data_IF_029326964859
#
_entry.id   IF_029326964859
#
_cell.length_a   1.000
_cell.length_b   1.000
_cell.length_c   1.000
_cell.angle_alpha   90.00
_cell.angle_beta   90.00
_cell.angle_gamma   90.00
#
_symmetry.space_group_name_H-M   'P 1'
#
loop_
_entity.id
_entity.type
_entity.pdbx_description
1 polymer ?
#
# COMPACT_ATOMS: atom_id res chain seq x y z
N UNK A 1 5.54 21.68 14.82
CA UNK A 1 5.46 20.40 14.71
C UNK A 1 7.17 20.54 15.16
N UNK A 2 7.58 19.87 16.23
CA UNK A 2 9.72 19.75 15.90
C UNK A 2 10.32 18.79 15.38
N UNK A 3 10.71 18.18 14.43
CA UNK A 3 11.09 17.54 13.73
C UNK A 3 12.04 16.22 14.68
N UNK A 4 13.28 18.01 14.72
CA UNK A 4 14.39 17.37 15.63
C UNK A 4 13.66 16.73 17.26
N UNK A 5 12.90 16.47 17.48
CA UNK A 5 12.02 15.92 18.34
C UNK A 5 11.31 14.64 18.63
N UNK A 6 10.89 14.63 16.93
CA UNK A 6 10.22 13.28 16.27
C UNK A 6 11.45 12.34 16.09
N UNK A 7 12.72 13.00 15.60
CA UNK A 7 13.73 11.66 15.32
C UNK A 7 14.15 11.67 16.23
N UNK A 8 14.18 12.63 17.27
CA UNK A 8 14.84 11.91 18.49
C UNK A 8 14.45 10.73 19.29
N UNK A 9 12.79 10.96 19.32
CA UNK A 9 11.84 9.76 19.91
C UNK A 9 12.16 8.93 19.18
N UNK A 10 12.38 8.72 18.19
CA UNK A 10 12.45 7.50 17.01
C UNK A 10 13.46 6.83 17.50
N UNK A 11 14.89 7.13 17.83
CA UNK A 11 16.16 7.41 18.11
C UNK A 11 16.21 6.71 19.38
N UNK A 12 15.20 7.21 20.56
CA UNK A 12 14.81 6.45 21.81
C UNK A 12 14.67 5.10 20.95
N UNK A 13 13.40 5.08 20.95
CA UNK A 13 12.62 3.46 20.32
C UNK A 13 13.88 2.65 19.71
N UNK A 14 14.43 3.01 18.78
CA UNK A 14 15.72 2.29 18.06
C UNK A 14 16.65 1.33 18.35
N UNK A 15 17.16 2.62 19.77
CA UNK A 15 18.40 2.41 20.57
C UNK A 15 18.52 1.03 20.80
N UNK A 16 19.66 0.50 20.96
CA UNK A 16 19.87 -1.09 21.62
C UNK A 16 19.06 -0.70 22.68
N UNK A 17 18.88 -1.98 23.67
CA UNK A 17 18.39 -1.77 25.44
C UNK A 17 19.28 -1.57 26.19
N UNK A 18 20.76 -1.84 25.62
CA UNK A 18 21.58 -1.11 27.13
C UNK A 18 22.04 0.24 26.99
N UNK A 19 21.25 1.11 25.74
CA UNK A 19 21.80 2.51 25.94
C UNK A 19 20.30 3.04 26.49
N UNK A 20 19.05 2.66 26.36
CA UNK A 20 18.01 3.12 26.78
C UNK A 20 16.72 2.76 27.86
N UNK A 21 16.58 2.91 29.04
CA UNK A 21 15.74 2.42 29.79
C UNK A 21 13.97 2.12 29.50
N UNK A 22 13.72 0.86 30.03
CA UNK A 22 12.48 0.69 29.23
C UNK A 22 11.12 1.87 29.51
N UNK A 23 11.89 2.50 30.41
CA UNK A 23 10.58 4.01 30.81
C UNK A 23 10.65 4.56 30.29
N UNK A 24 11.97 5.26 29.27
CA UNK A 24 12.45 6.07 28.39
C UNK A 24 12.07 5.58 26.80
N UNK A 25 11.48 4.32 26.70
CA UNK A 25 11.38 3.69 25.55
C UNK A 25 9.66 3.61 25.24
N UNK A 26 8.97 3.43 26.70
CA UNK A 26 7.21 3.28 27.16
C UNK A 26 7.25 4.66 26.73
N UNK A 27 7.95 5.90 26.94
CA UNK A 27 8.00 7.23 26.96
C UNK A 27 7.75 7.43 25.19
N UNK A 28 8.64 7.00 24.90
CA UNK A 28 9.02 7.58 23.61
C UNK A 28 7.62 6.81 22.67
N UNK A 29 6.91 6.12 22.81
CA UNK A 29 5.98 4.98 22.23
C UNK A 29 4.31 5.27 22.56
N UNK A 30 4.14 6.02 23.64
CA UNK A 30 3.28 6.60 23.84
C UNK A 30 3.32 8.16 23.17
N UNK A 31 4.74 8.95 23.23
CA UNK A 31 4.97 10.11 22.23
C UNK A 31 4.12 9.78 21.22
N UNK A 32 4.68 8.76 20.26
CA UNK A 32 3.71 8.28 18.69
C UNK A 32 2.41 8.26 19.31
N UNK A 33 1.78 7.37 19.71
CA UNK A 33 0.65 6.82 19.98
C UNK A 33 -0.22 8.32 20.10
N UNK A 34 0.56 9.35 20.87
CA UNK A 34 -0.50 10.26 21.28
C UNK A 34 -0.26 11.11 19.79
N UNK A 35 0.88 11.80 19.54
CA UNK A 35 0.89 12.57 18.07
C UNK A 35 -0.24 11.47 17.13
N UNK A 36 0.04 10.40 16.79
CA UNK A 36 -1.25 9.91 15.76
C UNK A 36 -2.66 10.28 16.19
N UNK A 37 -2.98 10.55 17.36
CA UNK A 37 -4.47 10.67 17.59
C UNK A 37 -4.61 12.00 17.27
N UNK A 38 -3.60 12.85 17.50
CA UNK A 38 -4.16 14.19 17.38
C UNK A 38 -3.33 15.57 16.14
N UNK A 39 -2.45 14.62 16.01
CA UNK A 39 -2.03 15.19 14.18
C UNK A 39 -2.73 15.60 13.42
N UNK A 40 -2.40 16.28 12.08
CA UNK A 40 -3.81 16.74 11.10
C UNK A 40 -2.67 16.01 10.12
N UNK A 41 -3.73 16.03 8.88
CA UNK A 41 -3.47 15.33 7.54
C UNK A 41 -2.09 16.70 6.34
N UNK A 42 -2.28 17.51 7.09
CA UNK A 42 -1.32 18.52 6.83
C UNK A 42 -0.07 18.79 7.26
N UNK A 43 -0.09 18.31 8.84
CA UNK A 43 1.53 18.45 9.30
C UNK A 43 1.96 16.86 8.84
N UNK A 44 1.24 15.53 9.03
CA UNK A 44 1.69 14.50 8.52
C UNK A 44 2.48 14.53 7.11
N UNK A 45 1.59 14.83 6.23
CA UNK A 45 2.42 15.48 4.90
C UNK A 45 3.34 16.41 4.64
N UNK A 46 3.58 17.23 5.83
CA UNK A 46 4.84 17.95 6.34
C UNK A 46 5.81 17.42 6.66
N UNK A 47 5.57 16.49 7.55
CA UNK A 47 6.91 16.13 7.86
C UNK A 47 7.23 14.86 7.30
N UNK A 48 6.24 14.22 6.34
CA UNK A 48 6.75 13.05 5.40
C UNK A 48 8.04 14.04 4.64
N UNK A 49 7.56 15.29 4.09
CA UNK A 49 8.14 15.63 3.16
C UNK A 49 9.73 16.26 3.67
N UNK A 50 9.91 16.61 5.23
CA UNK A 50 10.87 17.29 5.64
C UNK A 50 11.80 16.45 6.41
N UNK A 51 11.61 15.22 6.57
CA UNK A 51 11.93 13.49 7.63
C UNK A 51 13.12 13.07 6.42
N UNK A 52 14.37 12.27 7.30
CA UNK A 52 14.55 11.51 6.30
C UNK A 52 15.00 10.30 7.18
N UNK A 53 14.06 10.42 8.34
CA UNK A 53 14.72 9.27 9.60
C UNK A 53 13.24 8.17 9.14
N UNK A 54 13.98 6.67 8.77
CA UNK A 54 12.60 6.05 8.53
C UNK A 54 11.67 5.24 9.36
N UNK A 55 11.88 5.56 10.57
CA UNK A 55 11.19 5.40 11.66
C UNK A 55 10.28 6.36 11.57
N UNK A 56 10.21 7.32 11.65
CA UNK A 56 9.57 8.55 11.50
C UNK A 56 8.21 8.74 10.41
N UNK A 57 9.16 8.30 8.53
CA UNK A 57 8.89 7.89 7.76
C UNK A 57 7.33 6.90 7.89
N UNK A 58 7.59 5.83 8.85
CA UNK A 58 6.74 4.52 8.62
C UNK A 58 5.50 5.22 9.49
N UNK A 59 5.84 5.70 10.52
CA UNK A 59 4.72 6.26 11.79
C UNK A 59 3.73 7.72 10.75
N UNK A 60 4.21 8.25 10.03
CA UNK A 60 3.80 9.65 9.51
C UNK A 60 3.17 8.71 7.87
N UNK A 61 3.68 7.62 7.37
CA UNK A 61 2.84 7.23 6.76
C UNK A 61 1.27 6.36 7.06
N UNK A 62 1.50 5.41 7.80
CA UNK A 62 0.34 5.10 8.91
C UNK A 62 -0.41 6.12 9.56
N UNK A 63 -0.06 7.20 9.86
CA UNK A 63 -0.80 8.16 10.44
C UNK A 63 -1.82 8.59 8.85
N UNK A 64 -0.96 9.13 8.24
CA UNK A 64 -1.98 9.35 6.64
C UNK A 64 -3.24 8.68 6.41
N UNK A 65 -2.52 7.44 6.66
CA UNK A 65 -3.39 6.24 6.07
C UNK A 65 -4.81 6.02 6.93
N UNK A 66 -4.23 6.24 8.48
CA UNK A 66 -5.60 5.85 9.64
C UNK A 66 -6.18 7.42 9.41
N UNK A 67 -5.95 9.05 9.04
CA UNK A 67 -6.38 9.66 8.93
C UNK A 67 -7.32 10.16 7.49
N UNK A 68 -7.03 9.25 6.57
CA UNK A 68 -7.72 9.34 5.31
C UNK A 68 -8.86 8.41 5.43
N UNK A 69 -8.44 7.07 6.17
CA UNK A 69 -10.14 5.97 6.56
C UNK A 69 -11.04 7.15 7.20
N UNK A 70 -9.87 7.82 8.67
CA UNK A 70 -11.02 8.39 9.89
C UNK A 70 -12.23 9.08 9.39
N UNK A 71 -11.80 9.80 8.28
CA UNK A 71 -12.64 10.93 7.79
C UNK A 71 -12.50 10.83 6.47
N UNK A 72 -12.94 9.76 5.96
CA UNK A 72 -13.09 9.31 4.42
C UNK A 72 -14.77 9.93 4.25
N UNK A 73 -15.54 9.78 4.95
CA UNK A 73 -17.14 10.71 4.55
C UNK A 73 -16.75 11.84 4.49
N UNK A 74 -16.23 12.63 4.86
CA UNK A 74 -15.79 14.01 4.78
C UNK A 74 -14.52 14.67 4.07
N UNK A 75 -14.04 13.99 3.47
CA UNK A 75 -13.11 14.18 2.27
C UNK A 75 -13.64 14.25 0.98
N UNK A 76 -13.09 14.68 0.11
CA UNK A 76 -13.31 15.25 -1.01
C UNK A 76 -12.75 14.16 -1.89
N UNK A 77 -13.39 13.49 -2.74
CA UNK A 77 -12.87 12.34 -3.87
C UNK A 77 -11.02 12.81 -4.11
N UNK A 78 -11.13 13.91 -4.57
CA UNK A 78 -9.93 14.62 -5.51
C UNK A 78 -8.80 14.52 -4.38
N UNK A 79 -8.86 15.14 -2.60
CA UNK A 79 -8.26 14.64 -2.19
C UNK A 79 -7.43 13.22 -1.60
N UNK A 80 -8.50 12.49 -1.93
CA UNK A 80 -8.20 10.90 -1.66
C UNK A 80 -7.33 10.65 -2.34
N UNK A 81 -7.41 11.11 -3.41
CA UNK A 81 -6.66 10.53 -5.33
C UNK A 81 -5.80 11.28 -4.92
N UNK A 82 -5.45 12.33 -4.89
CA UNK A 82 -4.14 13.40 -4.41
C UNK A 82 -3.15 12.41 -3.15
N UNK A 83 -3.68 12.31 -2.38
CA UNK A 83 -3.07 11.68 -1.31
C UNK A 83 -2.40 10.22 -1.57
N UNK A 84 -2.87 9.18 -1.83
CA UNK A 84 -2.52 8.29 -2.60
C UNK A 84 -1.25 8.26 -3.23
N UNK A 85 -1.89 9.21 -4.43
CA UNK A 85 -0.64 9.61 -5.84
C UNK A 85 0.78 10.19 -5.00
N UNK A 86 0.48 11.27 -4.05
CA UNK A 86 1.58 11.64 -3.68
C UNK A 86 2.41 10.87 -2.81
N UNK A 87 1.78 9.86 -2.29
CA UNK A 87 2.17 8.59 -1.45
C UNK A 87 3.30 7.75 -2.56
N UNK A 88 2.68 7.81 -3.33
CA UNK A 88 3.26 6.74 -4.39
C UNK A 88 4.32 7.16 -5.32
N UNK A 89 4.26 8.91 -5.51
CA UNK A 89 5.66 9.73 -5.69
C UNK A 89 6.70 9.61 -4.83
N UNK A 90 6.31 9.71 -4.15
CA UNK A 90 6.88 10.02 -2.25
C UNK A 90 7.93 8.89 -2.41
N UNK A 91 7.35 7.47 -2.70
CA UNK A 91 8.24 6.49 -2.06
C UNK A 91 9.08 6.13 -3.92
N UNK A 92 8.47 6.52 -4.80
CA UNK A 92 8.97 6.28 -6.54
C UNK A 92 10.46 7.29 -6.60
N UNK A 93 10.68 8.31 -6.42
CA UNK A 93 11.09 9.53 -6.13
C UNK A 93 12.81 9.26 -5.33
N UNK A 94 12.15 8.65 -3.95
CA UNK A 94 13.36 8.44 -2.95
C UNK A 94 14.18 7.13 -3.08
N UNK A 95 16.24 7.57 -3.39
CA UNK A 95 16.58 6.31 -4.06
C UNK A 95 16.35 5.40 -2.36
N UNK A 96 16.45 5.67 -1.57
CA UNK A 96 17.36 5.13 -0.31
C UNK A 96 16.63 4.77 0.56
N UNK A 97 15.39 4.20 0.56
CA UNK A 97 14.19 3.87 1.39
C UNK A 97 14.69 2.56 2.39
N UNK A 98 14.43 2.45 3.41
CA UNK A 98 14.58 1.17 4.09
C UNK A 98 13.21 0.38 3.47
N UNK A 99 13.36 -0.90 3.50
CA UNK A 99 12.53 -2.32 2.85
C UNK A 99 11.42 -2.18 3.85
N UNK A 100 11.29 -1.73 5.09
CA UNK A 100 10.10 -1.67 5.59
C UNK A 100 9.02 -0.35 5.60
N UNK A 101 9.96 0.62 5.76
CA UNK A 101 9.15 1.60 4.57
C UNK A 101 8.21 1.36 3.40
N UNK A 102 9.08 1.56 2.65
CA UNK A 102 8.67 1.37 1.45
C UNK A 102 7.13 0.04 1.70
N UNK A 103 6.99 -0.90 2.23
CA UNK A 103 6.26 -1.98 2.72
C UNK A 103 4.97 -0.97 3.17
N UNK A 104 5.50 -0.54 3.98
CA UNK A 104 4.21 0.52 4.57
C UNK A 104 3.69 1.55 4.07
N UNK A 105 4.44 2.29 3.41
CA UNK A 105 3.49 3.04 2.02
C UNK A 105 2.99 2.38 0.94
N UNK A 106 3.26 1.29 0.42
CA UNK A 106 2.72 0.52 -0.87
C UNK A 106 1.23 0.07 0.19
N UNK A 107 1.29 -0.49 1.40
CA UNK A 107 0.06 -1.26 2.38
C UNK A 107 -0.67 -0.50 2.31
N UNK A 108 -0.76 1.16 3.23
CA UNK A 108 -1.09 2.48 3.22
C UNK A 108 -1.99 2.76 2.03
N UNK A 109 -1.22 2.98 0.69
CA UNK A 109 -1.91 3.31 -0.25
C UNK A 109 -2.61 2.41 -0.66
N UNK A 110 -2.42 0.84 -0.79
CA UNK A 110 -3.41 -0.32 -1.46
C UNK A 110 -4.60 -0.42 0.04
N UNK A 111 -4.98 0.37 0.73
CA UNK A 111 -6.22 0.34 1.88
C UNK A 111 -6.88 1.12 1.66
N UNK A 112 -6.03 2.89 1.28
CA UNK A 112 -6.80 3.76 0.46
C UNK A 112 -7.49 3.78 -0.56
N UNK A 113 -6.83 2.90 -1.98
CA UNK A 113 -7.11 2.24 -2.62
C UNK A 113 -8.45 1.36 -2.64
N UNK A 114 -8.32 0.01 -1.87
CA UNK A 114 -9.24 -0.69 -1.42
C UNK A 114 -10.95 -0.05 -0.93
N UNK A 115 -10.43 1.04 -0.08
CA UNK A 115 -11.35 1.89 0.67
C UNK A 115 -12.13 2.90 -0.84
N UNK A 116 -11.14 3.34 -1.39
CA UNK A 116 -11.91 3.91 -2.62
C UNK A 116 -12.97 3.38 -3.58
N UNK A 117 -13.09 1.97 -3.99
CA UNK A 117 -13.29 1.28 -5.20
C UNK A 117 -13.53 1.94 -6.39
N UNK A 118 -12.22 2.08 -6.93
CA UNK A 118 -11.97 3.27 -7.41
C UNK A 118 -12.99 3.22 -8.70
N UNK A 119 -13.42 4.64 -9.00
CA UNK A 119 -14.41 4.91 -10.18
C UNK A 119 -13.09 4.56 -11.81
N UNK A 120 -14.20 4.38 -12.49
CA UNK A 120 -13.73 4.05 -13.84
C UNK A 120 -12.13 4.81 -13.86
N UNK A 121 -11.73 5.93 -13.87
CA UNK A 121 -10.78 6.64 -14.56
C UNK A 121 -9.70 6.30 -13.41
N UNK A 122 -10.06 6.52 -12.63
CA UNK A 122 -8.94 6.72 -11.08
C UNK A 122 -8.69 5.23 -11.31
N UNK A 123 -9.20 3.77 -11.68
CA UNK A 123 -8.84 2.86 -11.59
C UNK A 123 -7.94 2.27 -12.62
N UNK A 124 -8.09 2.98 -13.88
CA UNK A 124 -6.90 3.04 -15.15
C UNK A 124 -5.93 3.71 -15.12
N UNK A 125 -5.75 4.94 -14.16
CA UNK A 125 -4.86 5.41 -14.26
C UNK A 125 -3.74 5.12 -12.94
N UNK A 126 -4.19 4.19 -11.99
CA UNK A 126 -3.47 2.98 -10.99
C UNK A 126 -3.15 2.24 -11.66
N UNK A 127 -3.69 1.63 -12.77
CA UNK A 127 -3.41 0.19 -13.67
C UNK A 127 -1.82 1.00 -14.37
N UNK A 128 -2.42 2.04 -15.29
CA UNK A 128 -1.04 2.65 -15.91
C UNK A 128 -0.04 2.86 -15.35
N UNK A 129 -0.26 3.52 -13.76
CA UNK A 129 1.26 3.90 -13.19
C UNK A 129 1.76 2.43 -12.94
N UNK A 130 1.04 1.60 -12.20
CA UNK A 130 1.59 0.17 -12.05
C UNK A 130 2.69 -0.37 -13.26
N UNK A 131 1.46 0.09 -14.64
CA UNK A 131 2.47 -0.75 -15.86
C UNK A 131 3.78 -0.14 -16.21
N UNK A 132 3.58 1.60 -15.87
CA UNK A 132 4.81 1.79 -16.14
C UNK A 132 5.84 2.19 -15.39
N UNK A 133 5.39 1.58 -13.96
CA UNK A 133 7.00 1.06 -12.91
C UNK A 133 7.25 -0.08 -13.64
N UNK A 134 6.87 -1.53 -13.69
CA UNK A 134 6.88 -2.70 -14.29
C UNK A 134 7.81 -2.72 -15.95
N UNK A 135 7.44 -1.41 -16.42
CA UNK A 135 8.20 -1.11 -17.50
C UNK A 135 9.06 -0.43 -17.84
N UNK A 136 9.44 0.19 -16.42
CA UNK A 136 10.51 1.12 -16.48
C UNK A 136 11.42 0.24 -16.45
N UNK A 137 12.47 1.05 -16.88
CA UNK A 137 14.30 0.86 -17.24
C UNK A 137 15.17 0.66 -15.66
N UNK A 138 14.34 1.16 -14.79
CA UNK A 138 14.93 1.17 -13.31
C UNK A 138 14.51 -0.43 -12.90
N UNK A 139 15.42 -0.97 -12.42
CA UNK A 139 15.18 -2.00 -11.54
C UNK A 139 14.64 -1.76 -10.37
N UNK A 140 15.16 -0.69 -10.01
CA UNK A 140 14.27 -0.68 -8.17
C UNK A 140 12.46 0.14 -8.58
N UNK A 141 12.98 0.76 -9.84
CA UNK A 141 11.12 0.86 -10.05
C UNK A 141 10.21 -0.36 -10.27
N UNK A 142 10.60 -1.41 -11.08
CA UNK A 142 10.34 -2.64 -11.42
C UNK A 142 9.94 -3.50 -9.87
N UNK A 143 10.94 -3.30 -9.08
CA UNK A 143 11.06 -3.84 -8.05
C UNK A 143 9.86 -3.50 -7.06
N UNK A 144 9.80 -2.21 -7.00
CA UNK A 144 8.83 -0.92 -6.74
C UNK A 144 6.83 -1.75 -6.83
N UNK A 145 6.81 -1.83 -8.44
CA UNK A 145 5.79 -2.02 -8.98
C UNK A 145 5.36 -3.12 -8.27
N UNK A 146 6.20 -4.76 -8.29
CA UNK A 146 6.15 -5.78 -8.26
C UNK A 146 5.57 -5.88 -6.41
N UNK A 147 6.25 -4.93 -5.50
CA UNK A 147 6.05 -4.99 -4.70
C UNK A 147 4.36 -4.46 -3.77
N UNK A 148 4.01 -3.07 -4.58
CA UNK A 148 2.70 -2.97 -4.96
C UNK A 148 1.88 -3.97 -5.60
N UNK A 149 1.79 -4.41 -6.23
CA UNK A 149 0.85 -5.42 -6.88
C UNK A 149 1.03 -6.35 -5.63
N UNK A 150 1.90 -6.88 -5.22
CA UNK A 150 1.68 -7.93 -3.82
C UNK A 150 0.66 -7.53 -2.34
N UNK A 151 1.04 -5.95 -2.46
CA UNK A 151 0.53 -5.27 -1.48
C UNK A 151 -1.02 -5.11 -1.65
N UNK A 152 -1.23 -4.84 -2.82
CA UNK A 152 -3.03 -5.03 -3.34
C UNK A 152 -3.57 -6.29 -2.96
N UNK A 153 -2.85 -7.30 -3.63
CA UNK A 153 -3.28 -8.87 -3.62
C UNK A 153 -3.50 -9.07 -2.20
N UNK A 154 -2.90 -9.05 -0.65
CA UNK A 154 -2.94 -8.87 0.31
C UNK A 154 -4.19 -8.40 0.86
N UNK A 155 -4.14 -6.93 0.82
CA UNK A 155 -4.61 -5.97 1.06
C UNK A 155 -6.72 -6.64 0.66
N UNK A 156 -6.59 -7.23 -0.93
CA UNK A 156 -8.20 -7.28 -1.21
C UNK A 156 -8.19 -8.80 -0.60
N UNK A 157 -7.21 -9.40 -0.64
CA UNK A 157 -7.42 -10.95 -0.19
C UNK A 157 -7.88 -10.75 1.66
N UNK A 158 -7.40 -10.57 1.86
CA UNK A 158 -8.33 -9.84 3.52
C UNK A 158 -9.55 -9.73 3.80
N UNK A 159 -10.05 -10.68 4.18
CA UNK A 159 -11.62 -10.15 4.45
C UNK A 159 -11.84 -9.95 5.91
N UNK A 160 -11.05 -9.36 6.36
CA UNK A 160 -11.81 -9.38 8.28
C UNK A 160 -10.43 -8.19 8.53
N UNK A 161 -9.15 -8.42 8.24
CA UNK A 161 -7.90 -7.98 9.93
C UNK A 161 -8.03 -6.29 9.96
N UNK A 162 -9.17 -5.37 9.16
CA UNK A 162 -8.53 -4.25 9.53
C UNK A 162 -10.25 -3.48 9.52
N UNK A 163 -11.47 -4.07 10.49
CA UNK A 163 -12.35 -3.50 10.56
C UNK A 163 -12.36 -2.01 11.49
N UNK A 164 -11.04 -1.35 11.60
CA UNK A 164 -11.07 0.26 12.16
C UNK A 164 -11.05 1.06 10.70
N UNK A 165 -12.08 2.02 11.00
CA UNK A 165 -12.31 3.38 10.38
C UNK A 165 -13.82 2.74 9.55
N UNK A 166 -14.81 2.51 10.22
CA UNK A 166 -16.40 2.22 9.23
C UNK A 166 -16.44 1.22 8.03
N UNK A 167 -15.33 0.42 7.67
CA UNK A 167 -15.13 -0.49 6.71
C UNK A 167 -16.00 -2.16 7.29
N UNK A 168 -17.15 -1.97 6.68
CA UNK A 168 -18.59 -3.06 6.75
C UNK A 168 -17.76 -4.41 5.39
N UNK A 169 -18.34 -5.66 6.44
CA UNK A 169 -17.90 -7.19 6.10
C UNK A 169 -18.63 -7.04 4.69
N UNK A 170 -19.59 -6.78 4.38
CA UNK A 170 -19.93 -6.70 3.02
C UNK A 170 -19.63 -5.66 2.22
N UNK A 171 -18.80 -4.58 2.49
CA UNK A 171 -17.70 -3.63 1.91
C UNK A 171 -16.75 -4.57 1.07
N UNK A 172 -16.18 -5.34 2.21
CA UNK A 172 -14.75 -6.27 2.42
C UNK A 172 -15.18 -7.16 0.67
N UNK A 173 -16.52 -7.56 1.43
CA UNK A 173 -16.70 -8.69 0.56
C UNK A 173 -16.83 -8.23 -1.13
N UNK A 174 -17.41 -7.00 -1.04
CA UNK A 174 -18.00 -6.48 -2.29
C UNK A 174 -16.48 -6.14 -3.26
N UNK A 175 -15.82 -5.58 -2.09
CA UNK A 175 -14.05 -5.05 -2.64
C UNK A 175 -13.91 -6.44 -3.44
N UNK A 176 -13.59 -6.94 -2.96
CA UNK A 176 -13.09 -8.69 -2.95
C UNK A 176 -13.21 -8.65 -4.52
N UNK A 177 -15.08 -8.83 -4.39
CA UNK A 177 -15.90 -9.82 -5.42
C UNK A 177 -15.13 -9.17 -7.04
N UNK A 178 -15.55 -7.52 -6.74
CA UNK A 178 -15.08 -6.70 -8.05
C UNK A 178 -13.44 -7.34 -8.40
N UNK A 179 -12.47 -7.12 -7.52
CA UNK A 179 -11.18 -6.99 -7.51
C UNK A 179 -10.91 -8.37 -8.60
N UNK A 180 -11.85 -9.49 -7.89
CA UNK A 180 -11.78 -11.09 -8.20
C UNK A 180 -11.66 -10.75 -10.26
N UNK A 181 -12.92 -10.11 -10.65
CA UNK A 181 -13.53 -9.86 -11.81
C UNK A 181 -12.08 -9.23 -12.87
N UNK A 182 -11.62 -7.94 -12.50
CA UNK A 182 -11.36 -6.85 -12.71
C UNK A 182 -9.63 -6.69 -12.58
N UNK A 183 -9.35 -6.67 -11.37
CA UNK A 183 -8.04 -6.31 -10.71
C UNK A 183 -7.20 -7.48 -10.86
N UNK A 184 -7.26 -8.55 -10.44
CA UNK A 184 -6.43 -9.81 -10.64
C UNK A 184 -6.55 -9.75 -11.64
N UNK A 185 -7.01 -10.12 -12.49
CA UNK A 185 -7.00 -10.65 -14.47
C UNK A 185 -6.34 -9.53 -14.75
N UNK A 186 -6.13 -8.00 -14.35
CA UNK A 186 -4.89 -7.19 -15.29
C UNK A 186 -3.82 -7.21 -14.52
N UNK A 187 -3.85 -7.25 -13.09
CA UNK A 187 -2.45 -7.27 -12.96
C UNK A 187 -1.78 -9.07 -13.41
N UNK A 188 -2.30 -9.92 -13.35
CA UNK A 188 -1.89 -11.46 -14.06
C UNK A 188 -1.48 -10.93 -15.23
N UNK A 189 -2.52 -10.29 -16.40
CA UNK A 189 -1.93 -10.10 -17.68
C UNK A 189 -0.27 -8.90 -17.60
N UNK A 190 -0.52 -8.09 -16.87
CA UNK A 190 0.75 -7.58 -16.63
C UNK A 190 1.74 -8.26 -16.32
N UNK A 191 1.66 -8.62 -15.19
CA UNK A 191 2.75 -9.85 -14.83
C UNK A 191 3.18 -10.54 -15.77
N UNK A 192 2.14 -11.44 -16.50
CA UNK A 192 2.84 -12.28 -17.61
C UNK A 192 3.21 -11.72 -19.33
N UNK A 193 2.58 -10.69 -19.73
CA UNK A 193 3.09 -9.63 -20.08
C UNK A 193 4.72 -9.16 -20.19
N UNK A 194 5.14 -8.94 -18.70
CA UNK A 194 6.09 -8.63 -18.44
C UNK A 194 7.04 -9.72 -18.58
N UNK A 195 6.94 -10.87 -17.96
CA UNK A 195 7.66 -12.01 -18.38
C UNK A 195 7.84 -12.50 -19.03
N UNK A 196 7.13 -12.52 -20.34
CA UNK A 196 7.65 -13.00 -21.97
C UNK A 196 8.11 -12.08 -22.13
N UNK A 197 8.03 -10.77 -22.29
CA UNK A 197 9.19 -9.52 -22.73
C UNK A 197 10.54 -10.00 -22.37
N UNK A 198 10.73 -10.12 -21.05
CA UNK A 198 11.59 -10.61 -20.47
C UNK A 198 12.17 -11.85 -20.91
N UNK A 199 11.26 -12.84 -20.98
CA UNK A 199 11.70 -14.65 -21.82
C UNK A 199 12.36 -14.17 -23.39
N UNK A 200 12.24 -12.78 -23.98
CA UNK A 200 13.25 -12.60 -24.90
C UNK A 200 14.24 -12.23 -24.92
N UNK A 201 14.33 -11.96 -24.00
CA UNK A 201 15.90 -11.34 -23.70
C UNK A 201 16.99 -12.19 -24.00
N UNK A 202 18.15 -12.21 -24.46
CA UNK A 202 19.70 -13.48 -24.45
C UNK A 202 20.12 -13.08 -23.16
N UNK A 203 20.49 -13.77 -22.36
CA UNK A 203 21.19 -14.33 -20.86
C UNK A 203 20.35 -14.11 -19.65
N UNK A 204 18.92 -13.78 -19.92
CA UNK A 204 18.19 -13.68 -18.70
C UNK A 204 18.46 -14.07 -17.49
N UNK A 205 18.95 -15.56 -17.49
CA UNK A 205 19.70 -16.49 -16.42
C UNK A 205 20.99 -15.76 -15.47
N UNK A 206 22.01 -14.97 -16.08
CA UNK A 206 22.94 -14.38 -16.30
C UNK A 206 22.81 -13.02 -15.46
N UNK A 207 22.02 -12.34 -15.55
CA UNK A 207 21.76 -11.31 -14.76
C UNK A 207 21.08 -11.62 -13.61
N UNK A 208 21.71 -11.28 -12.34
CA UNK A 208 21.25 -11.56 -11.10
C UNK A 208 19.91 -10.78 -10.89
N UNK A 209 20.25 -9.54 -11.28
CA UNK A 209 18.74 -8.56 -11.11
C UNK A 209 18.16 -9.34 -12.38
N UNK A 210 17.76 -9.43 -13.15
CA UNK A 210 16.26 -10.04 -13.97
C UNK A 210 15.78 -11.72 -13.66
N UNK A 211 17.17 -12.22 -12.57
CA UNK A 211 16.52 -13.27 -12.23
C UNK A 211 15.62 -12.79 -11.00
N UNK A 212 15.69 -11.78 -10.09
CA UNK A 212 15.09 -11.69 -9.50
C UNK A 212 13.68 -10.86 -9.38
N UNK A 213 13.75 -10.05 -10.64
CA UNK A 213 12.50 -9.69 -11.37
C UNK A 213 11.89 -10.69 -11.40
N UNK A 214 12.09 -12.17 -12.37
CA UNK A 214 11.20 -13.14 -12.68
C UNK A 214 10.52 -13.86 -11.51
N UNK A 215 11.55 -14.25 -10.73
CA UNK A 215 11.13 -14.62 -9.69
C UNK A 215 10.16 -13.45 -8.61
N UNK A 216 9.81 -12.35 -8.48
CA UNK A 216 9.18 -11.56 -7.65
C UNK A 216 7.81 -11.30 -8.39
N UNK A 217 7.85 -11.99 -10.59
CA UNK A 217 7.04 -11.35 -11.29
C UNK A 217 5.74 -13.08 -10.90
N UNK A 218 6.53 -14.10 -11.32
CA UNK A 218 6.15 -15.48 -10.48
C UNK A 218 5.73 -15.84 -9.13
N UNK A 219 6.13 -15.02 -8.23
CA UNK A 219 5.82 -14.87 -6.79
C UNK A 219 4.25 -13.89 -6.85
N UNK A 220 4.14 -13.56 -8.06
CA UNK A 220 2.80 -12.18 -8.03
C UNK A 220 2.20 -13.51 -8.52
N UNK A 221 2.11 -13.72 -10.15
CA UNK A 221 1.04 -14.85 -10.33
C UNK A 221 0.76 -16.45 -9.47
N UNK A 222 2.06 -16.52 -8.73
CA UNK A 222 1.68 -17.52 -7.94
C UNK A 222 0.44 -17.16 -6.83
N UNK A 223 0.58 -15.83 -6.47
CA UNK A 223 -0.46 -15.75 -5.47
C UNK A 223 -1.68 -15.01 -5.93
N UNK A 224 -1.66 -14.62 -7.55
CA UNK A 224 -3.04 -14.41 -8.21
C UNK A 224 -3.73 -16.10 -8.27
N UNK A 225 -2.58 -17.10 -8.59
CA UNK A 225 -3.13 -18.15 -9.11
C UNK A 225 -3.81 -18.99 -7.67
N UNK A 226 -3.44 -19.23 -6.59
CA UNK A 226 -3.72 -19.32 -5.24
C UNK A 226 -4.79 -18.67 -4.89
N UNK A 227 -5.38 -17.14 -5.20
CA UNK A 227 -6.22 -16.45 -5.00
C UNK A 227 -7.59 -17.90 -4.44
N UNK A 228 -7.63 -17.50 -3.20
CA UNK A 228 -9.61 -17.68 -2.01
C UNK A 228 -10.39 -17.44 -3.06
N UNK A 229 -10.66 -17.46 -4.13
CA UNK A 229 -12.56 -16.85 -5.10
C UNK A 229 -13.61 -17.10 -4.56
N UNK A 230 -14.21 -15.77 -4.12
CA UNK A 230 -15.65 -15.65 -3.64
C UNK A 230 -16.23 -16.36 -4.37
N UNK A 231 -17.03 -17.72 -3.76
CA UNK A 231 -18.17 -18.35 -3.81
C UNK A 231 -19.17 -17.89 -4.63
N UNK A 232 -19.89 -18.54 -5.62
CA UNK A 232 -20.75 -18.65 -5.97
C UNK A 232 -21.86 -18.12 -5.62
N UNK A 233 -22.25 -18.60 -3.97
CA UNK A 233 -23.42 -18.28 -3.18
C UNK A 233 -23.17 -16.67 -2.86
N UNK A 234 -21.84 -16.45 -2.18
CA UNK A 234 -21.38 -15.39 -1.78
C UNK A 234 -21.80 -14.19 -3.10
N UNK A 235 -21.68 -14.55 -4.10
CA UNK A 235 -22.14 -13.41 -4.95
C UNK A 235 -23.11 -13.37 -5.32
N UNK A 236 -24.03 -14.18 -5.16
CA UNK A 236 -25.38 -13.98 -5.36
C UNK A 236 -26.37 -13.02 -4.06
N UNK A 237 -25.97 -13.42 -2.95
CA UNK A 237 -26.27 -13.00 -1.93
C UNK A 237 -25.81 -11.70 -2.11
N UNK A 238 -24.88 -10.87 -2.35
CA UNK A 238 -23.96 -9.76 -2.72
C UNK A 238 -25.30 -8.68 -3.28
N UNK A 239 -25.46 -9.17 -4.35
CA UNK A 239 -26.21 -9.01 -5.46
C UNK A 239 -28.20 -8.97 -5.33
N UNK A 240 -28.25 -9.75 -4.34
CA UNK A 240 -29.71 -9.48 -4.25
C UNK A 240 -30.17 -8.92 -3.28
N UNK A 241 -29.19 -8.07 -1.82
CA UNK A 241 -28.87 -7.01 -1.41
C UNK A 241 -29.30 -5.39 -2.17
N UNK A 242 -28.54 -5.42 -3.62
CA UNK A 242 -28.74 -4.08 -4.40
C UNK A 242 -30.25 -3.33 -4.52
N UNK A 243 -31.22 -4.09 -4.23
CA UNK A 243 -32.89 -3.93 -4.96
C UNK A 243 -33.48 -3.29 -3.55
N UNK A 244 -33.13 -3.46 -2.79
CA UNK A 244 -33.83 -2.53 -1.56
C UNK A 244 -33.10 -1.60 -0.57
N UNK A 245 -33.14 -0.42 -1.18
CA UNK A 245 -32.88 0.83 -0.57
C UNK A 245 -33.30 1.93 -1.88
N UNK A 246 -34.91 2.37 -1.34
CA UNK A 246 -34.48 3.44 -1.79
C UNK A 246 -34.96 4.62 -1.14
#
# INVERSE_FOLDING_TARGET
MDISTLERAAGTLLAPPNLVSADERRQAENYFQDLKKSISMEEAMHILHQTENSFVLFEMAQAVGELTLRDWSLLDPQVVEATYKTLLEFVAARETLESYVIAEFLKTIAIIVKRGSLSGNDREDLYKFIHNLLMHQSPKLQSLGCRFISALIEQFSSAWRNSKFSITWDFHLKAKTEFEVTGLRRLLEFSLTTLHALNGQENILNDEFTKRLCEKFLEVAENILSWNFSSKLTRRFLCVNTVFFF
#
